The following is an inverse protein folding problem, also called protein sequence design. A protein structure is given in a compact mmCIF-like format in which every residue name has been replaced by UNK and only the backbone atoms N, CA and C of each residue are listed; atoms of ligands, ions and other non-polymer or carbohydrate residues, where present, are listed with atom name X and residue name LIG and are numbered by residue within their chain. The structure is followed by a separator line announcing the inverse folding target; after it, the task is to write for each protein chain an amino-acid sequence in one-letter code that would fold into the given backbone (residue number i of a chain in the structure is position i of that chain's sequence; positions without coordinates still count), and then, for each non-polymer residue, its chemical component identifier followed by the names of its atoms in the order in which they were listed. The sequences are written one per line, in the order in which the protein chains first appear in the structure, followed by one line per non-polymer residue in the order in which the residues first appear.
data_IF_740953117198
#
_entry.id   IF_740953117198
#
_cell.length_a   1.000
_cell.length_b   1.000
_cell.length_c   1.000
_cell.angle_alpha   90.00
_cell.angle_beta   90.00
_cell.angle_gamma   90.00
#
_symmetry.space_group_name_H-M   'P 1'
#
loop_
_entity.id
_entity.type
_entity.pdbx_description
1 polymer ?
#
# COMPACT_ATOMS: atom_id res chain seq x y z
N UNK A 1 -9.39 -30.59 22.93
CA UNK A 1 -9.50 -30.41 21.80
C UNK A 1 -8.74 -30.10 20.47
N UNK A 2 -8.48 -28.40 20.66
CA UNK A 2 -7.82 -28.13 19.40
C UNK A 2 -6.20 -28.44 19.47
N UNK A 3 -5.71 -28.63 20.13
CA UNK A 3 -4.51 -28.78 20.10
C UNK A 3 -3.45 -27.35 19.69
N UNK A 4 -2.28 -28.12 18.85
CA UNK A 4 -1.56 -27.34 18.32
C UNK A 4 -1.93 -26.26 17.47
N UNK A 5 -3.04 -26.62 16.93
CA UNK A 5 -3.32 -26.09 15.72
C UNK A 5 -4.25 -24.60 16.07
N UNK A 6 -4.58 -24.43 17.36
CA UNK A 6 -5.02 -23.41 17.84
C UNK A 6 -4.23 -22.41 17.91
N UNK A 7 -2.49 -22.64 18.63
CA UNK A 7 -1.31 -22.07 18.36
C UNK A 7 -0.81 -21.72 16.79
N UNK A 8 -0.80 -22.54 16.02
CA UNK A 8 -0.79 -21.88 14.47
C UNK A 8 -1.98 -20.90 14.04
N UNK A 9 -3.12 -21.15 14.56
CA UNK A 9 -4.12 -20.16 14.08
C UNK A 9 -4.31 -18.73 14.66
N UNK A 10 -3.70 -18.88 16.29
CA UNK A 10 -3.57 -17.35 16.69
C UNK A 10 -2.13 -16.61 16.28
N UNK A 11 -1.10 -17.36 16.28
CA UNK A 11 -0.20 -16.85 16.06
C UNK A 11 -0.15 -15.63 14.25
N UNK A 12 -0.58 -16.78 13.33
CA UNK A 12 -0.53 -16.49 12.24
C UNK A 12 -1.79 -14.61 12.47
N UNK A 13 -2.95 -14.95 12.99
CA UNK A 13 -3.22 -13.96 13.11
C UNK A 13 -3.06 -12.60 13.71
N UNK A 14 -1.96 -12.90 14.62
CA UNK A 14 -1.17 -11.68 15.27
C UNK A 14 -0.17 -11.25 14.58
N UNK A 15 0.57 -12.08 13.42
CA UNK A 15 1.39 -11.23 12.33
C UNK A 15 0.09 -10.78 10.67
N UNK A 16 -0.57 -11.25 10.88
CA UNK A 16 -1.69 -10.93 9.45
C UNK A 16 -2.10 -9.27 10.23
N UNK A 17 -2.52 -9.54 11.73
CA UNK A 17 -2.59 -8.38 12.09
C UNK A 17 -1.47 -7.33 12.21
N UNK A 18 -0.22 -7.39 12.52
CA UNK A 18 0.52 -6.77 12.34
C UNK A 18 1.07 -6.43 10.67
N UNK A 19 1.09 -7.11 9.95
CA UNK A 19 1.01 -6.66 8.13
C UNK A 19 0.30 -6.37 8.32
N UNK A 20 -0.64 -6.15 7.71
CA UNK A 20 -2.09 -5.08 7.66
C UNK A 20 -1.93 -3.86 8.37
N UNK A 21 -1.13 -3.47 9.38
CA UNK A 21 -1.21 -2.21 9.84
C UNK A 21 0.20 -2.02 9.28
N UNK A 22 1.06 -2.31 8.60
CA UNK A 22 2.22 -2.11 7.89
C UNK A 22 1.76 -1.69 6.43
N UNK A 23 0.95 -2.66 6.11
CA UNK A 23 0.93 -2.77 4.60
C UNK A 23 0.32 -1.15 3.75
N UNK A 24 -0.50 -0.50 4.45
CA UNK A 24 -1.01 1.08 3.94
C UNK A 24 0.18 2.19 4.26
N UNK A 25 1.62 2.43 4.94
CA UNK A 25 2.32 2.97 5.31
C UNK A 25 2.91 3.61 4.02
N UNK A 26 3.88 2.23 3.29
CA UNK A 26 4.08 2.67 2.39
C UNK A 26 4.10 2.98 1.17
N UNK A 27 2.44 2.74 0.79
CA UNK A 27 1.95 3.72 0.02
C UNK A 27 1.46 5.15 0.03
N UNK A 28 1.57 5.26 0.93
CA UNK A 28 0.93 7.18 1.64
C UNK A 28 2.33 7.42 1.34
N UNK A 29 2.31 8.33 -0.15
CA UNK A 29 3.36 8.98 -0.44
C UNK A 29 3.40 10.16 0.06
N UNK A 30 2.52 11.45 0.81
CA UNK A 30 2.77 12.17 1.61
C UNK A 30 3.53 12.08 2.57
N UNK A 31 3.01 11.37 3.42
CA UNK A 31 3.63 10.66 4.75
C UNK A 31 5.28 10.42 4.82
N UNK A 32 5.30 9.74 3.52
CA UNK A 32 6.85 9.54 2.79
C UNK A 32 7.37 10.45 2.54
N UNK A 33 7.30 11.73 1.89
CA UNK A 33 8.01 13.07 1.67
C UNK A 33 8.19 13.34 2.73
N UNK A 34 6.94 13.85 3.80
CA UNK A 34 6.96 14.66 4.48
C UNK A 34 7.89 13.69 5.77
N UNK A 35 8.15 12.22 5.89
CA UNK A 35 9.25 11.86 6.49
C UNK A 35 10.75 11.93 5.93
N UNK A 36 10.64 11.96 4.98
CA UNK A 36 12.12 12.45 4.20
C UNK A 36 12.64 13.72 4.36
N UNK A 37 11.32 14.80 4.20
CA UNK A 37 11.92 16.64 4.21
C UNK A 37 12.29 16.41 6.16
N UNK A 38 11.48 15.84 6.95
CA UNK A 38 11.91 16.26 7.98
C UNK A 38 13.09 15.24 8.80
N UNK A 39 13.05 14.56 8.04
CA UNK A 39 14.46 13.20 8.75
C UNK A 39 16.17 14.35 8.10
N UNK A 40 16.14 15.70 8.67
CA UNK A 40 17.24 16.02 8.91
C UNK A 40 18.34 15.69 9.92
N UNK A 41 18.14 14.83 10.73
CA UNK A 41 18.93 14.72 11.80
C UNK A 41 19.32 13.33 11.24
N UNK A 42 18.70 12.15 10.44
CA UNK A 42 18.33 10.91 10.31
C UNK A 42 19.20 10.05 9.47
N UNK A 43 20.29 8.97 9.46
CA UNK A 43 20.95 8.96 8.40
C UNK A 43 20.90 8.42 7.20
N UNK A 44 21.62 8.36 6.18
CA UNK A 44 21.75 8.56 4.37
C UNK A 44 20.69 7.16 4.59
N UNK A 45 20.89 6.33 5.93
CA UNK A 45 21.00 4.61 5.21
C UNK A 45 19.32 4.98 5.54
N UNK A 46 18.34 5.72 5.65
CA UNK A 46 16.96 6.09 6.18
C UNK A 46 16.40 6.19 5.12
N UNK A 47 16.79 7.43 4.63
CA UNK A 47 15.92 7.92 3.49
C UNK A 47 15.99 6.81 2.02
N UNK A 48 17.43 6.24 1.97
CA UNK A 48 17.17 4.89 1.42
C UNK A 48 16.24 4.37 1.41
N UNK A 49 16.18 3.64 2.51
CA UNK A 49 15.28 2.80 2.94
C UNK A 49 13.85 3.11 2.59
N UNK A 50 13.36 4.83 2.88
CA UNK A 50 12.26 4.80 2.42
C UNK A 50 11.69 5.09 0.95
N UNK A 51 12.85 5.63 0.32
CA UNK A 51 12.64 4.87 -1.41
C UNK A 51 12.84 3.54 -1.85
N UNK A 52 13.00 2.33 -1.18
CA UNK A 52 12.06 1.30 -1.68
C UNK A 52 10.83 0.81 -1.06
N UNK A 53 9.98 1.96 -0.21
CA UNK A 53 8.74 1.66 -0.06
C UNK A 53 8.19 0.74 -1.05
N UNK A 54 7.63 0.64 -2.16
CA UNK A 54 6.91 -0.07 -2.74
C UNK A 54 7.39 -1.59 -2.83
N UNK A 55 8.96 -1.69 -2.56
CA UNK A 55 9.53 -2.77 -2.65
C UNK A 55 8.49 -3.47 -0.96
N UNK A 56 8.97 -2.97 0.28
CA UNK A 56 8.84 -2.82 1.26
C UNK A 56 7.18 -3.50 1.24
N UNK A 57 6.16 -2.41 0.78
CA UNK A 57 4.76 -3.14 0.55
C UNK A 57 4.84 -4.64 -0.01
N UNK A 58 5.28 -4.89 -0.97
CA UNK A 58 5.25 -6.29 -1.74
C UNK A 58 6.01 -7.23 -0.48
N UNK A 59 6.92 -7.10 -0.24
CA UNK A 59 7.36 -8.22 0.84
C UNK A 59 6.26 -8.15 1.89
N UNK A 60 5.57 -6.65 2.48
CA UNK A 60 4.81 -7.33 3.68
C UNK A 60 3.24 -7.84 2.68
N UNK A 61 2.92 -7.76 1.79
CA UNK A 61 1.65 -8.52 0.61
C UNK A 61 1.84 -9.76 0.68
N UNK A 62 3.44 -9.97 0.98
CA UNK A 62 4.27 -11.98 0.55
C UNK A 62 3.37 -12.12 1.79
N UNK A 63 4.26 -11.33 3.11
CA UNK A 63 3.67 -12.09 4.44
C UNK A 63 2.41 -12.26 5.01
N UNK A 64 1.45 -10.85 4.59
CA UNK A 64 -0.05 -11.24 4.44
C UNK A 64 -0.32 -12.49 3.95
N UNK A 65 -0.02 -12.79 2.72
CA UNK A 65 -0.46 -14.13 2.13
C UNK A 65 0.14 -15.65 2.82
N UNK A 66 1.62 -15.87 3.18
CA UNK A 66 1.63 -16.67 4.26
C UNK A 66 1.19 -16.84 5.30
N UNK A 67 1.01 -16.05 5.99
CA UNK A 67 -0.08 -15.96 7.01
C UNK A 67 -1.45 -16.29 7.35
N UNK A 68 -1.64 -15.66 6.07
CA UNK A 68 -3.18 -15.93 6.11
C UNK A 68 -3.89 -17.60 5.21
N UNK A 69 -2.83 -18.06 4.28
CA UNK A 69 -2.71 -19.82 4.18
C UNK A 69 -2.18 -20.28 5.89
N UNK A 70 -1.27 -20.12 6.55
CA UNK A 70 -1.69 -20.59 7.58
C UNK A 70 -2.58 -20.45 8.88
N UNK A 71 -2.84 -19.45 8.34
CA UNK A 71 -4.50 -19.02 9.16
C UNK A 71 -5.53 -19.88 9.01
N UNK A 72 -5.55 -19.89 7.56
CA UNK A 72 -6.95 -20.76 7.18
C UNK A 72 -6.84 -21.66 6.96
N UNK A 73 -6.04 -22.59 6.72
CA UNK A 73 -5.09 -24.21 7.06
C UNK A 73 -5.79 -24.09 8.37
N UNK A 74 -5.21 -23.64 9.56
CA UNK A 74 -5.38 -24.30 11.06
C UNK A 74 -6.60 -23.93 11.18
N UNK A 75 -7.29 -23.30 10.63
CA UNK A 75 -9.13 -22.99 10.97
C UNK A 75 -9.85 -23.96 10.80
N UNK A 76 -9.72 -24.51 9.18
CA UNK A 76 -10.52 -25.47 8.53
C UNK A 76 -10.20 -27.12 9.69
N UNK A 77 -8.61 -26.85 9.94
CA UNK A 77 -8.24 -28.23 10.86
C UNK A 77 -8.56 -28.05 12.44
N UNK A 78 -9.24 -27.17 12.57
CA UNK A 78 -9.93 -26.66 14.04
C UNK A 78 -11.02 -27.27 14.09
N UNK A 79 -11.84 -26.11 12.72
CA UNK A 79 -13.72 -26.55 12.31
C UNK A 79 -14.04 -28.00 11.96
N UNK A 80 -12.83 -28.84 11.43
CA UNK A 80 -13.10 -30.21 11.61
C UNK A 80 -12.72 -31.04 13.19
N UNK A 81 -11.60 -30.58 13.64
CA UNK A 81 -11.80 -31.23 15.57
C UNK A 81 -12.64 -30.63 16.38
N UNK A 82 -13.71 -29.95 16.13
CA UNK A 82 -14.94 -29.17 16.79
C UNK A 82 -15.80 -30.26 16.35
N UNK A 83 -15.94 -30.73 14.81
CA UNK A 83 -17.03 -31.76 14.76
C UNK A 83 -16.60 -33.07 15.27
N UNK A 84 -15.34 -33.66 14.86
CA UNK A 84 -15.01 -34.84 15.71
C UNK A 84 -15.09 -35.00 17.08
N UNK A 85 -14.91 -33.63 18.04
CA UNK A 85 -15.39 -33.74 19.34
C UNK A 85 -16.71 -33.43 19.87
N UNK A 86 -17.59 -33.81 18.99
CA UNK A 86 -19.19 -34.10 19.44
C UNK A 86 -19.08 -35.74 18.90
N UNK A 87 -18.43 -36.65 18.56
CA UNK A 87 -18.55 -37.61 18.53
C UNK A 87 -18.38 -38.43 19.51
N UNK A 88 -19.08 -39.49 20.11
CA UNK A 88 -19.02 -40.30 21.36
C UNK A 88 -17.61 -40.66 21.50
N UNK A 89 -16.83 -41.04 20.08
CA UNK A 89 -15.86 -41.86 19.93
C UNK A 89 -14.66 -40.73 19.93
N UNK A 90 -15.09 -39.45 20.58
CA UNK A 90 -14.01 -38.33 20.49
C UNK A 90 -12.82 -38.47 22.20
N UNK A 91 -13.44 -39.42 22.86
CA UNK A 91 -12.81 -39.64 24.01
C UNK A 91 -13.71 -38.74 25.15
N UNK A 92 -13.87 -39.13 26.30
CA UNK A 92 -14.71 -38.61 27.32
C UNK A 92 -14.09 -37.13 27.63
N UNK A 93 -13.15 -36.72 27.89
CA UNK A 93 -13.01 -34.81 27.89
C UNK A 93 -13.24 -34.62 26.84
N UNK A 94 -13.36 -34.79 25.47
CA UNK A 94 -13.13 -33.73 24.42
C UNK A 94 -15.18 -34.35 24.27
N UNK A 95 -15.31 -35.09 24.39
CA UNK A 95 -16.81 -35.12 24.08
C UNK A 95 -17.79 -34.75 25.85
N UNK A 96 -17.81 -34.55 26.65
CA UNK A 96 -17.78 -33.96 27.76
C UNK A 96 -17.73 -32.09 27.58
N UNK A 97 -16.62 -31.69 26.94
CA UNK A 97 -16.40 -30.27 26.86
C UNK A 97 -17.17 -29.76 25.38
N UNK A 98 -17.57 -30.72 24.32
CA UNK A 98 -18.15 -30.47 23.22
C UNK A 98 -19.90 -30.36 23.89
N UNK A 99 -20.21 -31.18 24.81
CA UNK A 99 -21.60 -31.10 25.53
C UNK A 99 -22.16 -29.76 25.86
N UNK A 100 -20.92 -29.06 26.42
CA UNK A 100 -21.49 -27.87 27.32
C UNK A 100 -21.89 -26.87 26.56
N UNK A 101 -22.77 -26.07 27.19
CA UNK A 101 -23.59 -24.79 26.50
C UNK A 101 -24.38 -24.89 25.40
N UNK A 102 -25.35 -26.36 25.43
CA UNK A 102 -26.59 -26.63 24.34
C UNK A 102 -27.35 -25.84 24.47
N UNK A 103 -28.16 -25.01 25.78
CA UNK A 103 -28.94 -23.97 25.96
C UNK A 103 -28.13 -22.64 25.40
N UNK A 104 -29.18 -21.62 24.91
CA UNK A 104 -28.46 -20.13 24.29
C UNK A 104 -27.82 -19.62 25.59
N UNK A 105 -28.49 -19.63 26.76
CA UNK A 105 -27.90 -19.02 27.66
C UNK A 105 -26.55 -19.50 28.73
N UNK A 106 -25.97 -20.35 28.31
CA UNK A 106 -24.98 -21.22 28.64
C UNK A 106 -23.96 -21.16 27.73
N UNK A 107 -22.61 -21.12 28.52
CA UNK A 107 -21.34 -20.63 27.78
C UNK A 107 -20.84 -21.88 27.10
N UNK A 108 -19.91 -21.43 26.45
CA UNK A 108 -19.32 -22.96 25.81
C UNK A 108 -18.11 -22.91 24.78
N UNK A 109 -17.56 -23.99 24.69
CA UNK A 109 -15.90 -23.90 24.14
C UNK A 109 -15.95 -24.34 22.92
N UNK A 110 -17.14 -25.35 22.44
CA UNK A 110 -17.36 -25.90 20.96
C UNK A 110 -18.38 -25.19 20.17
N UNK A 111 -18.04 -24.12 19.45
CA UNK A 111 -18.99 -23.50 18.30
C UNK A 111 -20.22 -24.53 17.66
N UNK A 112 -19.94 -25.85 17.62
CA UNK A 112 -20.62 -26.68 16.63
C UNK A 112 -21.44 -27.31 17.63
N UNK A 113 -22.83 -27.45 17.71
CA UNK A 113 -24.05 -27.88 18.73
C UNK A 113 -24.00 -29.19 18.81
N UNK A 114 -24.61 -29.37 17.81
CA UNK A 114 -24.83 -31.08 17.33
C UNK A 114 -23.70 -31.84 16.63
N UNK A 115 -24.03 -32.81 16.53
CA UNK A 115 -23.02 -34.12 15.45
C UNK A 115 -23.38 -33.91 13.72
N UNK A 116 -24.81 -33.62 13.75
CA UNK A 116 -25.36 -33.44 12.48
C UNK A 116 -25.43 -32.19 11.96
N UNK A 117 -24.65 -31.20 12.68
CA UNK A 117 -24.30 -29.95 11.45
C UNK A 117 -22.75 -30.44 10.77
N UNK A 118 -22.86 -29.80 9.55
CA UNK A 118 -21.71 -30.39 8.95
C UNK A 118 -20.15 -29.29 9.09
N UNK A 119 -19.38 -29.76 8.57
CA UNK A 119 -18.43 -28.44 9.12
C UNK A 119 -17.95 -26.68 8.17
N UNK A 120 -19.31 -27.39 6.94
CA UNK A 120 -19.04 -26.61 5.39
C UNK A 120 -20.67 -25.21 5.96
N UNK A 121 -21.19 -26.00 6.83
CA UNK A 121 -22.65 -25.44 7.55
C UNK A 121 -21.52 -24.44 7.94
N UNK A 122 -20.95 -24.65 9.30
CA UNK A 122 -20.57 -23.64 10.37
C UNK A 122 -19.28 -22.64 9.48
N UNK A 123 -18.51 -23.18 8.64
CA UNK A 123 -17.98 -22.00 7.88
C UNK A 123 -18.60 -21.14 7.13
N UNK A 124 -20.02 -21.43 6.78
CA UNK A 124 -21.04 -20.84 5.94
C UNK A 124 -22.18 -19.78 6.57
N UNK A 125 -22.44 -20.49 7.88
CA UNK A 125 -23.54 -19.32 9.03
C UNK A 125 -23.03 -18.75 9.93
N UNK A 126 -21.45 -18.61 10.21
CA UNK A 126 -21.04 -18.12 11.22
C UNK A 126 -19.94 -16.90 10.75
N UNK A 127 -20.35 -15.46 11.57
CA UNK A 127 -19.80 -14.21 11.31
C UNK A 127 -18.47 -14.56 10.67
N UNK A 128 -17.44 -14.96 11.40
CA UNK A 128 -15.95 -15.70 11.35
C UNK A 128 -15.94 -16.15 10.70
N UNK A 129 -16.71 -17.25 9.82
CA UNK A 129 -16.54 -18.06 8.67
C UNK A 129 -16.86 -17.08 7.07
N UNK A 130 -17.36 -16.65 7.15
CA UNK A 130 -18.53 -15.89 5.78
C UNK A 130 -17.58 -15.01 5.86
N UNK A 131 -17.09 -13.70 6.75
CA UNK A 131 -16.25 -13.09 6.70
C UNK A 131 -15.35 -13.23 5.83
N UNK A 132 -14.65 -14.61 6.86
CA UNK A 132 -12.86 -15.14 6.31
C UNK A 132 -13.45 -15.54 5.01
N UNK A 133 -14.39 -16.47 4.62
CA UNK A 133 -14.30 -16.27 3.03
C UNK A 133 -14.48 -14.94 2.53
N UNK A 134 -15.19 -14.10 1.88
CA UNK A 134 -15.10 -12.85 1.71
C UNK A 134 -13.75 -12.49 1.35
N UNK A 135 -12.70 -11.94 2.99
CA UNK A 135 -11.88 -11.58 2.80
C UNK A 135 -10.97 -12.47 2.01
N UNK A 136 -11.10 -13.54 2.19
CA UNK A 136 -9.74 -14.46 1.57
C UNK A 136 -10.39 -14.11 -0.27
N UNK A 137 -11.40 -14.46 -0.81
CA UNK A 137 -11.35 -14.34 -1.94
C UNK A 137 -11.04 -12.53 -2.79
N UNK A 138 -11.37 -11.66 -2.08
CA UNK A 138 -11.28 -10.60 -2.17
C UNK A 138 -9.69 -10.72 -1.93
N UNK A 139 -8.54 -11.26 -1.10
CA UNK A 139 -6.85 -11.19 -1.08
C UNK A 139 -6.44 -11.81 -2.49
N UNK A 140 -7.39 -12.46 -2.88
CA UNK A 140 -7.14 -13.80 -3.76
C UNK A 140 -6.85 -13.15 -5.19
N UNK A 141 -7.55 -12.43 -5.27
CA UNK A 141 -8.01 -11.16 -6.65
C UNK A 141 -6.72 -10.10 -6.24
N UNK A 142 -6.70 -9.70 -5.66
CA UNK A 142 -5.61 -8.67 -5.17
C UNK A 142 -4.48 -9.43 -5.71
N UNK A 143 -3.94 -10.16 -5.16
CA UNK A 143 -2.84 -10.67 -5.20
C UNK A 143 -2.54 -11.71 -6.76
N UNK A 144 -3.58 -11.73 -7.26
CA UNK A 144 -3.07 -12.59 -8.86
C UNK A 144 -2.70 -11.27 -9.46
N UNK A 145 -3.99 -10.38 -9.53
CA UNK A 145 -3.81 -9.28 -10.29
C UNK A 145 -2.66 -8.49 -10.18
N UNK A 146 -2.13 -8.09 -9.04
CA UNK A 146 -1.07 -7.42 -8.69
C UNK A 146 0.44 -8.68 -9.41
N UNK A 147 0.61 -9.70 -9.96
CA UNK A 147 1.79 -9.81 -10.21
C UNK A 147 2.10 -8.92 -11.61
N UNK A 148 3.82 -9.36 -11.80
CA UNK A 148 4.07 -8.35 -12.39
C UNK A 148 3.62 -8.81 -14.13
N UNK A 149 2.98 -9.57 -14.31
CA UNK A 149 2.79 -10.45 -15.80
C UNK A 149 1.42 -9.67 -15.82
N UNK A 150 0.88 -9.55 -14.91
CA UNK A 150 -0.40 -8.76 -15.12
C UNK A 150 -0.73 -7.73 -15.36
N UNK A 151 0.18 -7.11 -14.45
CA UNK A 151 0.33 -5.67 -13.89
C UNK A 151 0.83 -4.79 -15.26
N UNK A 152 1.84 -5.24 -15.49
CA UNK A 152 2.40 -4.97 -16.94
C UNK A 152 1.44 -4.62 -18.45
N UNK A 153 0.63 -6.40 -18.62
CA UNK A 153 -0.07 -6.28 -19.67
C UNK A 153 -1.30 -5.65 -19.31
N UNK A 154 -2.02 -5.50 -18.38
CA UNK A 154 -3.62 -4.94 -17.93
C UNK A 154 -3.73 -4.19 -16.77
N UNK A 155 -3.13 -3.21 -17.06
CA UNK A 155 -2.55 -2.36 -15.69
C UNK A 155 -3.80 -2.16 -15.02
N UNK A 156 -5.43 -1.48 -15.89
CA UNK A 156 -6.61 -1.42 -15.80
C UNK A 156 -7.05 -2.45 -14.33
N UNK A 157 -6.81 -3.35 -14.83
CA UNK A 157 -7.44 -5.11 -14.18
C UNK A 157 -6.88 -5.03 -12.88
N UNK A 158 -5.62 -4.69 -12.66
CA UNK A 158 -4.81 -4.59 -11.54
C UNK A 158 -5.21 -3.22 -10.47
N UNK A 159 -5.55 -2.11 -10.91
CA UNK A 159 -5.87 -0.95 -10.71
C UNK A 159 -7.49 -0.92 -9.92
N UNK A 160 -8.53 -1.82 -10.59
CA UNK A 160 -9.54 -1.67 -10.30
C UNK A 160 -9.39 -3.03 -9.02
N UNK A 161 -8.79 -4.11 -9.12
CA UNK A 161 -9.02 -5.53 -8.39
C UNK A 161 -8.25 -4.76 -7.06
N UNK A 162 -7.17 -3.80 -6.99
CA UNK A 162 -6.29 -3.83 -5.80
C UNK A 162 -7.33 -2.63 -5.07
N UNK A 163 -8.12 -1.93 -5.61
CA UNK A 163 -9.15 -1.34 -4.91
C UNK A 163 -10.16 -2.30 -3.75
N UNK A 164 -10.15 -3.33 -3.62
CA UNK A 164 -10.79 -4.65 -3.26
C UNK A 164 -9.98 -4.41 -1.50
N UNK A 165 -8.97 -4.16 -1.50
CA UNK A 165 -8.72 -3.55 -0.31
C UNK A 165 -10.06 -3.25 0.95
N UNK A 166 -10.32 -2.31 0.22
CA UNK A 166 -11.72 -1.82 1.19
C UNK A 166 -12.15 -3.04 1.95
N UNK A 167 -12.45 -3.83 0.92
CA UNK A 167 -13.51 -4.75 1.29
C UNK A 167 -12.70 -5.99 2.42
N UNK A 168 -11.79 -5.80 1.73
CA UNK A 168 -10.43 -6.67 2.78
C UNK A 168 -10.52 -6.30 3.96
N UNK A 169 -9.94 -4.70 4.16
CA UNK A 169 -9.85 -4.28 5.77
C UNK A 169 -10.95 -4.00 6.18
N UNK A 170 -12.66 -3.64 5.51
CA UNK A 170 -14.05 -3.79 6.46
C UNK A 170 -14.39 -5.38 7.05
N UNK A 171 -14.17 -6.37 6.14
CA UNK A 171 -13.91 -7.64 6.49
C UNK A 171 -13.01 -7.83 7.79
N UNK A 172 -11.73 -7.77 7.51
CA UNK A 172 -10.98 -7.81 8.84
C UNK A 172 -11.48 -7.62 10.11
N UNK A 173 -11.83 -6.24 10.07
CA UNK A 173 -12.48 -5.37 11.36
C UNK A 173 -13.88 -6.36 11.92
N UNK A 174 -14.82 -6.89 11.13
CA UNK A 174 -15.56 -7.73 11.06
C UNK A 174 -15.28 -9.24 11.30
N UNK A 175 -14.10 -9.95 11.03
CA UNK A 175 -14.44 -11.17 10.74
C UNK A 175 -14.00 -11.61 12.60
N UNK A 176 -12.99 -10.95 13.54
CA UNK A 176 -13.13 -11.28 14.95
C UNK A 176 -13.60 -10.79 15.79
N UNK A 177 -14.78 -10.29 15.00
CA UNK A 177 -16.28 -10.09 16.02
C UNK A 177 -17.32 -11.88 15.88
N UNK A 178 -16.88 -12.42 15.41
CA UNK A 178 -17.16 -13.83 15.71
C UNK A 178 -17.31 -14.96 16.29
N UNK A 179 -15.71 -14.30 17.31
CA UNK A 179 -15.20 -14.58 18.42
C UNK A 179 -15.45 -16.25 18.18
N UNK A 180 -15.26 -16.84 17.70
CA UNK A 180 -15.36 -18.62 17.12
C UNK A 180 -14.39 -19.01 17.91
N UNK A 181 -12.60 -18.69 18.68
CA UNK A 181 -12.21 -18.77 19.34
C UNK A 181 -12.12 -18.61 20.45
N UNK A 182 -12.81 -19.61 22.04
CA UNK A 182 -13.20 -19.41 23.01
C UNK A 182 -12.26 -20.30 24.07
N UNK A 183 -12.13 -19.64 25.14
CA UNK A 183 -11.21 -20.01 26.02
C UNK A 183 -11.87 -19.97 27.64
N UNK A 184 -11.49 -20.38 28.55
CA UNK A 184 -11.59 -20.52 29.90
C UNK A 184 -11.92 -19.08 30.29
N UNK A 185 -12.72 -18.43 31.28
CA UNK A 185 -12.94 -17.27 31.65
C UNK A 185 -12.06 -16.78 32.46
N UNK A 186 -11.58 -16.33 33.20
CA UNK A 186 -10.25 -15.78 34.13
C UNK A 186 -11.09 -16.15 36.01
N UNK A 187 -12.61 -15.75 35.61
CA UNK A 187 -13.04 -16.00 36.98
C UNK A 187 -13.79 -17.93 37.01
N UNK A 188 -13.61 -18.13 35.84
CA UNK A 188 -13.93 -19.77 36.09
C UNK A 188 -12.37 -20.48 36.29
N UNK A 189 -11.22 -20.04 35.82
CA UNK A 189 -10.00 -20.61 36.29
C UNK A 189 -9.52 -20.56 37.50
N UNK A 190 -10.05 -19.34 38.46
CA UNK A 190 -9.80 -19.10 39.83
C UNK A 190 -10.60 -20.61 40.56
N UNK A 191 -11.71 -21.13 40.30
CA UNK A 191 -12.35 -21.95 41.00
C UNK A 191 -12.52 -23.31 40.19
N UNK A 192 -11.77 -23.09 38.87
CA UNK A 192 -11.86 -24.98 38.58
C UNK A 192 -10.23 -25.24 37.89
N UNK A 193 -9.73 -25.72 38.73
CA UNK A 193 -8.33 -26.43 38.53
C UNK A 193 -7.92 -27.69 37.50
N UNK A 194 -7.36 -26.68 36.20
CA UNK A 194 -7.53 -27.52 34.82
C UNK A 194 -6.94 -28.76 34.92
N UNK A 195 -5.41 -28.77 35.26
CA UNK A 195 -4.87 -29.98 35.63
C UNK A 195 -5.57 -31.36 36.41
N UNK A 196 -6.19 -30.90 37.66
CA UNK A 196 -7.00 -31.93 38.41
C UNK A 196 -8.33 -32.41 37.66
N UNK A 197 -9.09 -31.23 37.26
CA UNK A 197 -10.55 -31.48 36.83
C UNK A 197 -10.54 -32.17 35.54
N UNK A 198 -9.45 -32.02 34.78
CA UNK A 198 -8.81 -32.92 33.48
C UNK A 198 -8.97 -34.13 33.03
N UNK A 199 -8.83 -34.59 34.67
CA UNK A 199 -8.77 -36.00 35.20
C UNK A 199 -9.84 -36.60 35.57
N UNK A 200 -10.56 -35.72 36.06
CA UNK A 200 -12.06 -35.86 37.03
C UNK A 200 -13.45 -34.96 36.60
N UNK A 201 -13.39 -35.45 35.05
CA UNK A 201 -14.50 -34.77 33.95
C UNK A 201 -15.57 -35.47 33.91
N UNK A 202 -15.59 -36.60 34.75
CA UNK A 202 -16.89 -37.65 35.36
C UNK A 202 -17.76 -37.12 36.26
N UNK A 203 -16.81 -36.06 37.07
CA UNK A 203 -17.68 -35.55 38.37
C UNK A 203 -17.90 -34.00 38.52
N UNK A 204 -17.28 -33.20 37.62
CA UNK A 204 -18.00 -32.46 37.36
C UNK A 204 -19.41 -31.75 37.50
N UNK A 205 -19.68 -30.83 38.38
CA UNK A 205 -20.73 -30.31 38.77
C UNK A 205 -21.06 -31.06 39.99
N UNK A 206 -20.73 -31.97 40.07
CA UNK A 206 -20.86 -32.96 41.31
C UNK A 206 -19.93 -32.99 42.29
N UNK A 207 -18.70 -32.84 42.43
CA UNK A 207 -17.95 -32.63 43.17
C UNK A 207 -17.64 -30.56 43.30
N UNK A 208 -17.37 -30.54 44.90
CA UNK A 208 -17.21 -29.16 45.06
C UNK A 208 -16.01 -28.76 44.53
N UNK A 209 -15.10 -29.59 44.21
CA UNK A 209 -13.34 -28.87 43.66
C UNK A 209 -13.96 -28.95 41.86
N UNK A 210 -14.95 -29.16 41.62
CA UNK A 210 -14.62 -29.23 39.87
C UNK A 210 -16.03 -28.12 39.51
N UNK A 211 -16.34 -26.95 39.70
CA UNK A 211 -17.22 -26.49 39.22
C UNK A 211 -17.52 -26.59 37.81
N UNK A 212 -18.41 -26.38 36.93
CA UNK A 212 -18.17 -26.15 35.92
C UNK A 212 -17.47 -25.48 34.97
N UNK A 213 -17.18 -25.41 33.98
CA UNK A 213 -16.03 -24.47 33.11
C UNK A 213 -16.56 -23.41 32.54
N UNK A 214 -16.57 -22.03 32.40
CA UNK A 214 -17.11 -21.01 31.79
C UNK A 214 -16.42 -20.56 30.92
N UNK A 215 -16.56 -20.24 29.69
CA UNK A 215 -16.33 -20.42 28.98
C UNK A 215 -16.45 -18.93 27.64
N UNK A 216 -15.46 -17.74 27.29
CA UNK A 216 -16.10 -16.80 26.47
C UNK A 216 -14.98 -16.41 25.19
N UNK A 217 -15.13 -15.79 24.27
CA UNK A 217 -14.81 -15.67 23.16
C UNK A 217 -13.61 -14.60 23.83
N UNK A 218 -12.78 -14.43 22.94
CA UNK A 218 -11.56 -13.47 23.20
C UNK A 218 -12.15 -12.54 22.29
N UNK A 219 -11.57 -11.22 23.05
CA UNK A 219 -12.02 -9.96 22.66
C UNK A 219 -11.34 -9.48 20.63
N UNK A 220 -12.26 -8.76 20.27
CA UNK A 220 -11.69 -8.43 18.38
C UNK A 220 -10.48 -7.61 18.93
N UNK A 221 -9.43 -7.96 18.25
CA UNK A 221 -8.31 -6.68 18.64
C UNK A 221 -7.74 -6.29 16.95
N UNK A 222 -8.93 -6.90 15.87
CA UNK A 222 -8.11 -6.55 14.67
C UNK A 222 -7.97 -4.77 13.99
N UNK A 223 -8.61 -4.40 14.95
CA UNK A 223 -9.59 -3.08 14.70
C UNK A 223 -8.40 -1.67 15.61
N UNK A 224 -7.67 -2.57 16.66
CA UNK A 224 -6.63 -1.78 17.21
C UNK A 224 -5.55 -1.66 16.50
N UNK A 225 -5.24 -2.61 16.01
CA UNK A 225 -4.21 -2.90 14.82
C UNK A 225 -4.08 -1.94 13.79
N UNK A 226 -5.31 -1.76 13.01
CA UNK A 226 -5.70 -1.48 11.51
C UNK A 226 -6.02 0.29 11.30
N UNK A 227 -6.94 0.96 12.82
CA UNK A 227 -7.64 2.44 13.08
C UNK A 227 -6.16 3.15 12.73
N UNK A 228 -4.93 2.87 13.42
CA UNK A 228 -4.21 4.32 13.24
C UNK A 228 -3.74 4.11 11.69
N UNK A 229 -3.32 3.60 10.72
CA UNK A 229 -2.64 3.20 9.47
C UNK A 229 -4.26 3.66 8.95
N UNK A 230 -5.17 3.36 8.91
CA UNK A 230 -6.34 3.49 8.30
C UNK A 230 -6.73 5.12 8.16
N UNK A 231 -6.66 5.69 9.30
CA UNK A 231 -6.71 6.96 9.67
C UNK A 231 -5.75 7.95 8.89
N UNK A 232 -4.33 7.53 9.27
CA UNK A 232 -3.16 8.18 8.39
C UNK A 232 -3.60 7.88 6.90
N UNK A 233 -4.33 6.55 6.07
CA UNK A 233 -4.30 7.01 4.96
C UNK A 233 -5.24 7.22 4.50
N UNK A 234 -6.36 7.82 5.50
CA UNK A 234 -7.60 8.88 5.46
C UNK A 234 -6.64 10.43 5.11
N UNK A 235 -6.17 10.63 5.95
CA UNK A 235 -5.61 11.67 5.69
C UNK A 235 -4.90 12.24 4.68
N UNK A 236 -4.26 11.41 4.14
CA UNK A 236 -3.42 11.11 2.59
C UNK A 236 -4.55 11.68 1.57
N UNK A 237 -5.11 11.08 1.93
CA UNK A 237 -6.46 11.10 0.66
C UNK A 237 -7.30 12.21 0.23
N UNK A 238 -7.23 12.77 1.62
CA UNK A 238 -7.85 14.41 2.02
C UNK A 238 -6.88 15.34 1.57
N UNK A 239 -5.60 14.95 1.62
CA UNK A 239 -4.77 15.69 1.51
C UNK A 239 -4.38 15.78 -0.16
N UNK A 240 -4.63 15.04 -1.02
CA UNK A 240 -4.85 14.76 -2.51
C UNK A 240 -5.96 15.50 -2.62
N UNK A 241 -7.06 15.45 -2.24
CA UNK A 241 -8.13 16.08 -2.54
C UNK A 241 -8.34 17.20 -2.67
N UNK A 242 -7.96 17.86 -1.36
CA UNK A 242 -7.10 18.93 -1.69
C UNK A 242 -6.51 19.82 -2.98
N UNK A 243 -5.66 19.08 -3.30
CA UNK A 243 -4.30 19.15 -4.08
C UNK A 243 -5.28 19.55 -5.20
N UNK A 244 -6.03 18.10 -5.69
CA UNK A 244 -6.65 18.01 -7.03
C UNK A 244 -7.27 19.33 -7.22
N UNK A 245 -8.16 20.06 -6.43
CA UNK A 245 -8.95 21.25 -6.29
C UNK A 245 -7.87 22.68 -6.72
N UNK A 246 -6.54 22.57 -6.50
CA UNK A 246 -5.48 23.73 -6.96
C UNK A 246 -5.66 23.74 -8.06
N UNK A 247 -6.02 24.94 -8.99
CA UNK A 247 -5.85 25.23 -10.32
C UNK A 247 -4.49 25.53 -10.82
N UNK A 248 -4.15 24.86 -11.85
CA UNK A 248 -2.87 25.20 -12.95
C UNK A 248 -2.92 25.38 -14.40
N UNK A 249 -2.38 26.28 -14.07
CA UNK A 249 -2.57 27.54 -15.36
C UNK A 249 -1.45 26.76 -16.37
N UNK A 250 -1.47 26.59 -17.19
CA UNK A 250 -0.40 25.71 -18.36
C UNK A 250 -0.20 27.42 -19.60
N UNK A 251 1.10 27.90 -19.03
CA UNK A 251 1.43 29.25 -19.59
C UNK A 251 2.25 28.44 -21.23
N UNK A 252 2.58 27.58 -21.25
CA UNK A 252 3.33 27.22 -22.79
C UNK A 252 3.59 25.69 -22.99
N UNK A 253 3.08 25.64 -24.44
CA UNK A 253 3.03 23.59 -24.93
C UNK A 253 4.07 23.68 -25.92
N UNK A 254 5.05 23.20 -25.89
CA UNK A 254 5.93 22.88 -26.62
C UNK A 254 6.18 21.75 -27.29
N UNK A 255 6.44 21.16 -28.44
CA UNK A 255 6.16 19.76 -29.33
C UNK A 255 7.70 19.21 -29.80
N UNK A 256 8.14 18.76 -29.11
CA UNK A 256 9.80 18.50 -29.64
C UNK A 256 9.57 17.02 -30.75
N UNK A 257 10.51 17.18 -31.53
CA UNK A 257 10.41 16.05 -32.56
C UNK A 257 10.75 14.60 -31.87
N UNK A 258 10.20 13.30 -32.21
CA UNK A 258 10.10 12.39 -32.01
C UNK A 258 8.98 12.21 -30.75
N UNK A 259 7.98 12.77 -30.45
CA UNK A 259 6.67 12.98 -30.08
C UNK A 259 6.82 13.08 -28.47
N UNK A 260 7.53 14.73 -28.32
CA UNK A 260 7.46 15.00 -26.75
C UNK A 260 6.93 15.98 -26.59
N UNK A 261 6.30 16.12 -25.75
CA UNK A 261 5.07 17.31 -25.22
C UNK A 261 6.01 17.85 -23.95
N UNK A 262 6.25 19.06 -24.23
CA UNK A 262 6.50 19.79 -23.17
C UNK A 262 5.87 20.86 -22.51
N UNK A 263 5.37 20.90 -21.05
CA UNK A 263 4.26 21.44 -21.08
C UNK A 263 5.12 22.26 -19.66
N UNK A 264 4.87 23.95 -19.68
CA UNK A 264 5.15 25.01 -18.45
C UNK A 264 3.92 25.21 -17.83
N UNK A 265 4.08 24.83 -16.55
CA UNK A 265 2.96 25.51 -15.41
C UNK A 265 3.11 26.61 -14.82
N UNK A 266 2.24 27.08 -14.48
CA UNK A 266 2.96 28.65 -13.69
C UNK A 266 3.06 28.30 -12.19
N UNK A 267 4.20 28.66 -11.48
CA UNK A 267 4.34 27.87 -10.11
C UNK A 267 3.51 28.39 -8.83
N UNK A 268 3.06 30.01 -9.44
CA UNK A 268 2.43 29.89 -7.94
C UNK A 268 2.38 29.69 -6.65
N UNK A 269 3.65 29.83 -5.73
CA UNK A 269 3.31 29.20 -4.70
C UNK A 269 4.19 27.72 -4.47
N UNK A 270 4.16 26.96 -5.38
CA UNK A 270 4.63 25.64 -5.67
C UNK A 270 6.09 25.37 -5.54
N UNK A 271 6.70 25.32 -4.85
CA UNK A 271 8.14 24.55 -4.00
C UNK A 271 8.38 23.74 -4.29
N UNK A 272 9.49 23.45 -5.43
CA UNK A 272 10.30 21.86 -6.00
C UNK A 272 11.64 22.09 -5.97
N UNK A 273 12.22 20.78 -5.79
CA UNK A 273 14.04 21.03 -5.60
C UNK A 273 14.34 19.91 -7.23
N UNK A 274 15.17 19.89 -7.66
CA UNK A 274 15.96 19.59 -8.60
C UNK A 274 15.45 17.71 -8.89
N UNK A 275 15.57 17.31 -9.69
CA UNK A 275 15.07 15.79 -9.54
C UNK A 275 13.68 15.43 -8.62
N UNK A 276 12.75 15.90 -8.25
CA UNK A 276 11.51 15.72 -8.18
C UNK A 276 10.74 15.44 -9.20
N UNK A 277 9.26 14.46 -8.76
CA UNK A 277 8.63 14.49 -9.71
C UNK A 277 7.24 14.51 -9.33
N UNK A 278 6.16 14.71 -10.11
CA UNK A 278 4.75 15.22 -9.95
C UNK A 278 3.73 14.18 -10.45
N UNK A 279 2.91 13.93 -10.28
CA UNK A 279 1.63 13.46 -10.78
C UNK A 279 0.89 14.23 -11.45
N UNK A 280 0.50 13.89 -12.37
CA UNK A 280 -0.18 14.77 -13.50
C UNK A 280 -2.06 14.01 -13.81
N UNK A 281 -2.79 14.53 -13.49
CA UNK A 281 -4.20 13.93 -13.93
C UNK A 281 -4.69 15.29 -15.20
N UNK A 282 -5.32 14.98 -15.97
CA UNK A 282 -6.07 15.28 -17.22
C UNK A 282 -7.36 15.13 -17.24
N UNK A 283 -8.47 15.89 -16.54
CA UNK A 283 -10.20 15.42 -16.55
C UNK A 283 -10.26 15.53 -17.98
N UNK A 284 -10.15 16.09 -18.83
CA UNK A 284 -10.75 16.10 -20.23
C UNK A 284 -10.38 14.24 -20.52
N UNK A 285 -9.02 13.83 -20.49
CA UNK A 285 -8.64 12.75 -20.60
C UNK A 285 -9.20 11.08 -20.04
N UNK A 286 -9.08 11.67 -18.75
CA UNK A 286 -9.54 10.58 -18.03
C UNK A 286 -9.45 11.44 -16.55
N UNK A 287 -10.54 10.90 -15.55
CA UNK A 287 -11.22 11.33 -14.16
C UNK A 287 -10.06 11.18 -13.17
N UNK A 288 -10.04 9.54 -13.56
CA UNK A 288 -9.45 8.72 -12.39
C UNK A 288 -8.03 8.39 -12.63
N UNK A 289 -7.36 8.73 -13.54
CA UNK A 289 -5.62 8.41 -13.79
C UNK A 289 -4.83 9.28 -13.41
N UNK A 290 -3.65 9.17 -12.95
CA UNK A 290 -2.88 10.25 -12.16
C UNK A 290 -1.33 9.43 -12.93
N UNK A 291 -0.53 10.14 -13.99
CA UNK A 291 0.65 9.61 -14.52
C UNK A 291 1.68 10.40 -13.93
N UNK A 292 3.14 9.48 -13.78
CA UNK A 292 3.99 10.63 -13.14
C UNK A 292 4.84 11.05 -13.97
N UNK A 293 5.64 12.32 -13.75
CA UNK A 293 6.48 12.89 -14.64
C UNK A 293 7.37 13.42 -13.72
N UNK A 294 8.79 13.42 -13.99
CA UNK A 294 9.75 14.18 -13.71
C UNK A 294 9.74 15.41 -13.84
N UNK A 295 10.18 16.58 -13.25
CA UNK A 295 10.21 17.67 -13.26
C UNK A 295 12.09 18.48 -14.03
N UNK A 296 11.35 18.75 -15.51
CA UNK A 296 12.37 18.83 -15.98
C UNK A 296 13.43 20.52 -16.18
N UNK A 297 12.41 21.54 -15.38
CA UNK A 297 12.99 22.84 -15.05
C UNK A 297 13.69 22.89 -13.35
N UNK A 298 14.51 23.77 -13.85
CA UNK A 298 15.30 24.24 -12.91
C UNK A 298 14.29 24.92 -11.47
N UNK A 299 14.30 25.09 -10.18
CA UNK A 299 13.34 25.26 -9.14
C UNK A 299 13.52 27.07 -8.92
N UNK A 300 15.39 27.81 -9.86
CA UNK A 300 15.31 29.14 -9.99
C UNK A 300 14.71 29.86 -11.08
N UNK A 301 13.63 29.02 -12.42
CA UNK A 301 12.66 29.43 -13.03
C UNK A 301 11.64 29.43 -12.31
N UNK A 302 10.91 30.88 -13.21
CA UNK A 302 9.64 31.23 -12.85
C UNK A 302 8.28 30.35 -12.92
N UNK A 303 8.39 29.30 -14.19
CA UNK A 303 7.74 28.21 -14.26
C UNK A 303 8.55 26.87 -13.61
N UNK A 304 6.95 25.98 -13.77
CA UNK A 304 7.44 24.31 -13.46
C UNK A 304 7.13 23.67 -14.70
N UNK A 305 8.22 22.65 -15.37
CA UNK A 305 7.67 22.03 -16.63
C UNK A 305 7.74 20.33 -16.90
N UNK A 306 7.60 19.77 -17.06
CA UNK A 306 7.42 18.36 -17.34
C UNK A 306 7.33 17.92 -18.59
N UNK A 307 8.40 16.83 -19.42
CA UNK A 307 8.79 15.99 -20.79
C UNK A 307 7.91 14.93 -20.59
N UNK A 308 6.62 15.03 -21.45
CA UNK A 308 6.21 13.71 -21.44
C UNK A 308 6.52 13.15 -23.14
N UNK A 309 6.84 11.70 -23.43
CA UNK A 309 7.00 11.09 -24.78
C UNK A 309 5.43 10.49 -24.97
N UNK A 310 5.29 10.42 -26.16
CA UNK A 310 4.12 9.22 -25.95
C UNK A 310 4.18 8.41 -26.09
N UNK A 311 3.81 7.59 -25.68
CA UNK A 311 4.07 5.81 -25.53
C UNK A 311 2.98 5.00 -25.68
N UNK A 312 1.61 6.24 -24.88
CA UNK A 312 0.34 5.15 -24.53
C UNK A 312 -0.72 5.97 -25.07
N UNK A 313 -2.27 5.32 -24.65
CA UNK A 313 -3.69 5.64 -24.87
C UNK A 313 -3.45 7.22 -23.86
N UNK A 314 -3.42 6.85 -22.41
CA UNK A 314 -3.23 8.27 -21.83
C UNK A 314 -2.27 9.67 -22.82
N UNK A 315 -1.05 9.30 -22.64
CA UNK A 315 -0.17 10.12 -23.24
C UNK A 315 -0.52 10.42 -24.78
N UNK A 316 -1.03 9.81 -25.35
CA UNK A 316 -1.49 9.76 -27.16
C UNK A 316 -2.82 11.12 -26.90
N UNK A 317 -3.97 10.89 -25.53
CA UNK A 317 -5.14 11.73 -26.01
C UNK A 317 -4.72 12.94 -25.17
N UNK A 318 -3.61 12.74 -24.41
CA UNK A 318 -2.95 14.40 -24.09
C UNK A 318 -2.37 14.95 -25.14
N UNK A 319 -1.77 14.82 -25.62
CA UNK A 319 -0.80 14.83 -26.67
C UNK A 319 -1.76 15.80 -27.62
N UNK A 320 -2.87 14.94 -28.42
CA UNK A 320 -3.94 15.72 -29.15
C UNK A 320 -4.61 16.81 -28.45
N UNK A 321 -5.39 16.48 -27.32
CA UNK A 321 -6.19 17.71 -26.15
C UNK A 321 -5.25 18.98 -25.71
N UNK A 322 -3.75 18.67 -25.78
CA UNK A 322 -2.99 19.80 -26.08
C UNK A 322 -2.75 20.74 -27.06
N UNK A 323 -3.32 19.78 -28.18
CA UNK A 323 -2.82 20.72 -29.48
C UNK A 323 -1.54 20.49 -30.49
N UNK A 324 -1.19 19.58 -30.12
CA UNK A 324 0.48 19.32 -30.40
C UNK A 324 0.28 18.88 -31.70
N UNK A 325 -0.86 18.58 -32.65
CA UNK A 325 -1.07 18.20 -33.59
C UNK A 325 -0.99 19.47 -34.89
N UNK A 326 -1.44 20.71 -33.83
CA UNK A 326 -2.14 21.90 -34.72
C UNK A 326 -0.98 22.75 -34.92
N UNK A 327 -0.94 23.22 -36.08
CA UNK A 327 0.31 24.33 -36.23
C UNK A 327 -0.26 25.79 -36.05
N UNK A 328 -1.17 25.66 -35.16
CA UNK A 328 -1.79 27.10 -34.19
C UNK A 328 -1.69 27.23 -33.19
N UNK A 329 -1.10 28.10 -32.59
CA UNK A 329 -0.91 28.40 -30.96
C UNK A 329 -2.63 28.69 -30.67
N UNK A 330 -2.49 27.86 -29.34
CA UNK A 330 -3.62 27.74 -29.12
C UNK A 330 -3.68 29.18 -27.79
N UNK A 331 -4.58 29.61 -27.60
CA UNK A 331 -4.99 30.47 -26.67
C UNK A 331 -4.40 29.85 -25.36
N UNK A 332 -4.12 30.32 -24.02
CA UNK A 332 -3.99 29.34 -22.55
C UNK A 332 -5.01 29.13 -22.12
N UNK A 333 -6.58 30.14 -22.41
CA UNK A 333 -7.93 29.43 -22.09
C UNK A 333 -7.97 28.32 -22.99
N UNK A 334 -8.15 27.76 -24.01
CA UNK A 334 -8.49 26.64 -25.11
C UNK A 334 -7.46 25.25 -24.10
N UNK A 335 -6.40 25.60 -23.33
CA UNK A 335 -5.75 24.78 -23.14
C UNK A 335 -6.67 23.53 -21.69
N UNK A 336 -6.24 22.51 -21.81
CA UNK A 336 -7.29 21.40 -20.72
C UNK A 336 -6.89 22.14 -19.35
N UNK A 337 -7.83 22.05 -18.47
CA UNK A 337 -6.91 21.66 -17.15
C UNK A 337 -6.22 20.78 -16.54
N UNK A 338 -5.28 20.92 -16.01
CA UNK A 338 -4.54 20.10 -15.24
C UNK A 338 -4.40 20.34 -13.59
N UNK A 339 -4.77 18.83 -13.55
CA UNK A 339 -4.10 18.90 -11.82
C UNK A 339 -3.10 18.18 -11.63
N UNK A 340 -2.23 18.87 -10.57
CA UNK A 340 -0.83 18.41 -10.28
C UNK A 340 -1.02 18.12 -8.89
N UNK A 341 -0.53 16.58 -8.55
CA UNK A 341 0.10 16.44 -7.29
C UNK A 341 1.83 15.72 -7.36
N UNK A 342 2.19 16.80 -5.92
CA UNK A 342 3.14 17.05 -5.38
C UNK A 342 3.71 18.00 -5.42
N UNK A 343 5.06 18.11 -5.38
CA UNK A 343 6.42 17.71 -5.62
C UNK A 343 6.33 16.00 -4.36
N UNK A 344 7.43 15.37 -5.59
CA UNK A 344 7.49 13.94 -4.55
C UNK A 344 9.27 13.65 -4.44
N UNK A 345 9.51 13.48 -3.69
CA UNK A 345 11.09 12.88 -3.73
C UNK A 345 11.49 11.95 -4.26
N UNK A 346 12.69 12.09 -4.88
CA UNK A 346 13.23 11.07 -5.48
C UNK A 346 14.85 10.68 -5.31
N UNK A 347 15.70 9.76 -5.10
CA UNK A 347 16.99 9.20 -5.20
C UNK A 347 18.12 10.34 -5.61
N UNK A 348 17.57 10.87 -7.12
CA UNK A 348 17.92 11.76 -7.56
C UNK A 348 18.16 13.76 -6.99
N UNK A 349 17.12 13.59 -6.37
CA UNK A 349 17.50 14.83 -5.55
C UNK A 349 18.59 14.78 -4.12
N UNK A 350 19.25 14.02 -3.92
CA UNK A 350 20.67 13.59 -2.69
C UNK A 350 22.21 14.30 -3.86
N UNK A 351 21.61 14.19 -4.66
CA UNK A 351 22.93 14.73 -5.76
C UNK A 351 23.83 15.64 -5.29
N UNK A 352 23.45 16.91 -4.80
CA UNK A 352 23.73 17.93 -4.15
C UNK A 352 24.90 17.25 -2.77
N UNK A 353 24.74 16.65 -2.26
CA UNK A 353 25.83 15.87 -1.04
C UNK A 353 26.28 15.35 -1.24
N UNK A 354 27.14 14.99 -2.62
CA UNK A 354 28.13 14.39 -3.19
C UNK A 354 28.76 15.21 -3.72
N UNK A 355 30.45 15.47 -3.35
CA UNK A 355 31.56 15.94 -4.16
C UNK A 355 31.55 16.12 -5.71
N UNK A 356 31.60 14.68 -5.77
CA UNK A 356 31.54 13.91 -7.07
C UNK A 356 30.31 13.25 -7.97
N UNK A 357 29.94 13.75 -8.80
CA UNK A 357 28.66 13.45 -9.48
C UNK A 357 28.97 12.52 -10.88
N UNK A 358 28.23 12.13 -11.28
CA UNK A 358 28.14 10.83 -12.52
C UNK A 358 26.80 10.57 -12.92
N UNK A 359 26.23 11.52 -14.07
CA UNK A 359 25.12 11.28 -14.41
C UNK A 359 25.13 9.90 -15.29
N UNK A 360 24.86 9.05 -15.60
CA UNK A 360 24.13 8.29 -16.31
C UNK A 360 23.16 7.84 -17.18
N UNK A 361 22.39 8.11 -18.03
CA UNK A 361 20.67 7.94 -18.62
C UNK A 361 21.11 7.31 -19.67
N UNK A 362 19.74 6.85 -19.62
CA UNK A 362 19.61 6.25 -21.38
C UNK A 362 17.68 6.61 -22.00
N UNK A 363 17.48 6.90 -22.76
CA UNK A 363 15.99 7.68 -23.40
C UNK A 363 15.19 8.84 -22.25
N UNK A 364 14.28 8.18 -21.76
CA UNK A 364 13.54 9.77 -21.57
C UNK A 364 13.90 9.79 -19.55
N UNK A 365 14.72 8.73 -19.60
CA UNK A 365 15.34 8.67 -18.26
C UNK A 365 16.17 9.50 -18.23
N UNK A 366 16.92 10.84 -19.21
CA UNK A 366 17.46 11.70 -18.66
C UNK A 366 16.61 13.21 -17.99
N UNK A 367 15.50 12.79 -18.13
CA UNK A 367 14.69 13.92 -17.63
C UNK A 367 14.95 14.85 -16.34
N UNK A 368 15.55 13.77 -14.89
CA UNK A 368 15.52 14.30 -13.67
C UNK A 368 17.01 15.33 -13.77
N UNK A 369 17.84 14.58 -14.86
CA UNK A 369 19.32 15.59 -14.91
C UNK A 369 19.16 16.58 -15.54
N UNK A 370 18.41 17.06 -16.44
CA UNK A 370 17.75 18.39 -16.80
C UNK A 370 17.85 19.16 -15.71
N UNK A 371 17.06 18.94 -14.84
CA UNK A 371 16.69 19.82 -13.90
C UNK A 371 18.14 20.37 -12.88
N UNK A 372 18.41 19.15 -12.90
CA UNK A 372 19.92 18.88 -12.06
C UNK A 372 20.78 19.57 -12.44
N UNK A 373 21.14 19.66 -13.78
CA UNK A 373 22.00 20.67 -14.62
C UNK A 373 21.87 21.94 -14.67
N UNK A 374 20.40 22.07 -14.59
CA UNK A 374 20.16 23.78 -14.97
C UNK A 374 20.02 24.25 -13.37
N UNK A 375 19.76 23.26 -12.51
CA UNK A 375 19.94 24.12 -11.33
C UNK A 375 21.65 24.15 -10.35
N UNK A 376 22.60 23.02 -11.12
CA UNK A 376 23.88 23.41 -10.75
C UNK A 376 24.73 24.78 -11.40
N UNK A 377 23.86 24.86 -12.82
CA UNK A 377 24.39 26.17 -14.10
C UNK A 377 23.85 27.51 -13.20
N UNK A 378 22.56 27.39 -12.63
CA UNK A 378 22.15 28.86 -11.72
C UNK A 378 22.99 28.68 -10.49
N UNK A 379 23.36 27.98 -9.56
CA UNK A 379 23.79 28.48 -8.54
C UNK A 379 25.33 28.61 -9.05
N UNK A 380 26.26 27.99 -9.85
CA UNK A 380 27.47 28.26 -10.32
C UNK A 380 27.70 29.94 -10.60
N UNK A 381 26.47 30.43 -11.35
CA UNK A 381 26.34 31.92 -11.74
C UNK A 381 26.07 32.48 -10.67
N UNK A 382 25.70 32.10 -9.83
CA UNK A 382 25.21 32.73 -8.66
C UNK A 382 26.38 33.34 -7.64
N UNK A 383 27.39 34.27 -7.17
CA UNK A 383 28.81 34.35 -6.81
C UNK A 383 28.26 33.95 -4.85
N UNK A 384 26.66 34.32 -4.58
CA UNK A 384 26.61 33.73 -2.92
C UNK A 384 26.09 32.39 -2.61
N UNK A 385 26.49 31.86 -3.84
CA UNK A 385 26.30 30.32 -3.52
C UNK A 385 27.28 28.93 -3.23
N UNK A 386 27.81 28.39 -2.04
CA UNK A 386 28.52 27.85 -1.85
C UNK A 386 28.50 26.44 -2.35
N UNK A 387 28.67 25.77 -3.57
CA UNK A 387 28.40 24.44 -3.36
C UNK A 387 29.81 23.56 -3.11
N UNK A 388 29.23 22.17 -2.08
CA UNK A 388 30.09 21.12 -2.47
C UNK A 388 30.18 20.53 -3.02
N UNK A 389 29.66 20.52 -4.16
CA UNK A 389 29.84 19.84 -5.83
C UNK A 389 30.99 20.04 -6.63
N UNK A 390 32.28 19.08 -6.45
CA UNK A 390 33.55 19.86 -7.22
C UNK A 390 33.33 19.43 -8.53
N UNK A 391 32.85 18.14 -8.85
CA UNK A 391 32.68 18.07 -10.41
C UNK A 391 31.58 17.23 -10.78
N UNK A 392 31.06 17.52 -12.47
CA UNK A 392 29.93 16.62 -12.72
C UNK A 392 30.53 15.83 -14.12
N UNK A 393 30.47 14.54 -14.38
CA UNK A 393 30.64 13.96 -15.20
C UNK A 393 28.97 13.74 -15.90
N UNK A 394 28.76 12.98 -16.89
CA UNK A 394 28.05 12.71 -18.03
C UNK A 394 27.92 11.68 -19.11
N UNK A 395 27.42 10.79 -19.08
CA UNK A 395 27.36 9.32 -19.80
C UNK A 395 25.59 9.72 -20.29
N UNK A 396 25.36 10.02 -21.66
CA UNK A 396 23.67 9.56 -22.05
C UNK A 396 24.02 8.90 -23.31
N UNK A 397 22.93 7.86 -23.20
CA UNK A 397 22.80 6.63 -23.96
C UNK A 397 21.67 7.09 -24.61
N UNK A 398 21.36 7.33 -26.26
CA UNK A 398 20.41 7.27 -26.97
C UNK A 398 20.56 6.08 -27.96
N UNK A 399 19.16 5.74 -29.04
CA UNK A 399 19.20 4.99 -30.16
C UNK A 399 19.05 6.08 -30.84
N UNK A 400 19.08 7.23 -30.96
CA UNK A 400 18.74 8.15 -32.02
C UNK A 400 19.23 9.49 -31.65
N UNK A 401 20.01 10.75 -32.40
CA UNK A 401 20.43 12.06 -31.75
C UNK A 401 19.54 12.81 -31.95
N UNK A 402 18.38 12.68 -32.73
CA UNK A 402 16.89 13.09 -32.64
C UNK A 402 16.57 13.54 -31.17
N UNK A 403 16.19 12.16 -30.63
CA UNK A 403 16.23 12.29 -28.99
C UNK A 403 16.74 12.56 -28.23
N UNK A 404 18.10 13.72 -28.39
CA UNK A 404 18.86 13.74 -27.45
C UNK A 404 19.03 15.40 -27.61
N UNK A 405 18.49 15.91 -28.81
CA UNK A 405 18.17 17.61 -29.05
C UNK A 405 16.73 17.93 -28.56
N UNK A 406 16.07 16.82 -28.81
CA UNK A 406 14.41 17.17 -28.17
C UNK A 406 14.74 17.10 -26.54
N UNK A 407 15.26 16.73 -25.65
CA UNK A 407 15.22 16.97 -24.40
C UNK A 407 16.55 18.20 -23.64
N UNK A 408 17.20 18.23 -24.92
CA UNK A 408 18.11 19.09 -24.57
C UNK A 408 18.50 20.46 -25.53
N UNK A 409 17.70 20.34 -25.93
CA UNK A 409 16.98 21.91 -26.70
C UNK A 409 17.24 23.50 -25.53
N UNK A 410 17.11 23.01 -24.41
CA UNK A 410 17.29 24.13 -23.46
C UNK A 410 18.93 23.94 -23.02
N UNK A 411 19.83 24.45 -24.08
CA UNK A 411 21.05 24.93 -23.68
C UNK A 411 21.85 24.31 -22.62
N UNK A 412 22.00 22.48 -23.03
CA UNK A 412 22.75 22.32 -22.07
C UNK A 412 24.47 22.24 -22.25
N UNK A 413 25.08 23.80 -22.29
CA UNK A 413 26.19 23.87 -22.44
C UNK A 413 27.07 22.42 -21.71
N UNK A 414 27.44 21.47 -21.80
CA UNK A 414 28.57 20.45 -21.90
C UNK A 414 29.85 21.74 -21.72
N UNK A 415 29.71 21.66 -19.90
CA UNK A 415 31.02 22.71 -19.39
C UNK A 415 32.42 21.23 -19.50
N UNK A 416 33.17 21.07 -19.82
CA UNK A 416 34.43 20.63 -20.32
C UNK A 416 35.04 20.72 -19.38
#
# INVERSE_FOLDING_TARGET
MLGSTLAWARASATCLNFNCMLILLPVSRNLISFIRGTSICCRRALRRQLDKNLTFHKIVAYGIAVNAIIHIVAHLVNVERYHISQSKEAGGLRNKLSGIGKTANESYLNPIRNYEVNPTTQILTTIAGVTGVIITVAFILIMTSSTEIIRRSFYEVFWYTHHLFMVFFIGLVIHGMGQLVRGQTSQSLLLHNVTYCKDHYSEWEKATKCPLPLFSGSEPTAWKWVLGPVVVYICERIVRFWRFQQEVVITKVVTHSSGVLELHMKKCGFKMEPGQYIFLQCPSVSQLEWHPFTLTSAPEEEFFSVHIRVVGDWTGALFKVCGAEEKVFKDPWKLPRLAVDGPFGAATTDVFHYRVIVCIAAGIGVTPFASILKSIWFKCCNPNTELTLEKVGGKFVYNSFKKFTALTSSRIILIS
#
